data_IF_736818578217
#
_entry.id   IF_736818578217
#
_cell.length_a   1.000
_cell.length_b   1.000
_cell.length_c   1.000
_cell.angle_alpha   90.00
_cell.angle_beta   90.00
_cell.angle_gamma   90.00
#
_symmetry.space_group_name_H-M   'P 1'
#
loop_
_entity.id
_entity.type
_entity.pdbx_description
1 polymer ?
#
# COMPACT_ATOMS: atom_id res chain seq x y z
N UNK A 1 6.11 -2.63 5.26
CA UNK A 1 5.41 -4.01 5.88
C UNK A 1 6.42 -3.99 7.05
N UNK A 2 5.84 -4.69 7.82
CA UNK A 2 6.89 -4.78 9.57
C UNK A 2 7.65 -5.98 8.75
N UNK A 3 7.61 -6.79 8.18
CA UNK A 3 8.29 -8.00 8.08
C UNK A 3 9.54 -7.78 6.89
N UNK A 4 10.94 -8.23 7.09
CA UNK A 4 12.06 -8.39 6.01
C UNK A 4 11.12 -9.17 4.77
N UNK A 5 11.59 -8.96 3.93
CA UNK A 5 11.87 -8.98 2.69
C UNK A 5 12.75 -10.94 3.01
N UNK A 6 13.28 -11.13 3.81
CA UNK A 6 13.65 -12.28 3.73
C UNK A 6 12.76 -13.15 3.87
N UNK A 7 11.96 -12.64 5.58
CA UNK A 7 10.93 -13.38 6.05
C UNK A 7 9.56 -13.40 4.75
N UNK A 8 9.31 -12.28 3.98
CA UNK A 8 8.09 -12.75 2.86
C UNK A 8 8.61 -13.15 2.16
N UNK A 9 10.19 -14.05 1.67
CA UNK A 9 10.72 -14.81 0.45
C UNK A 9 10.27 -13.55 -0.84
N UNK A 10 10.55 -12.60 -0.76
CA UNK A 10 10.62 -11.61 -1.57
C UNK A 10 11.94 -10.93 -2.64
N UNK A 11 12.00 -11.20 -3.55
CA UNK A 11 13.63 -11.28 -3.78
C UNK A 11 13.27 -9.39 -3.95
N UNK A 12 14.66 -8.72 -4.09
CA UNK A 12 14.66 -7.33 -4.50
C UNK A 12 14.23 -7.10 -6.02
N UNK A 13 13.81 -7.83 -6.78
CA UNK A 13 13.48 -6.87 -7.62
C UNK A 13 11.79 -7.23 -7.92
N UNK A 14 11.41 -8.53 -7.28
CA UNK A 14 9.89 -7.92 -6.71
C UNK A 14 9.48 -6.81 -5.54
N UNK A 15 10.48 -6.39 -4.77
CA UNK A 15 10.28 -5.54 -3.94
C UNK A 15 10.73 -4.25 -4.74
N UNK A 16 11.24 -3.98 -5.55
CA UNK A 16 11.40 -2.85 -6.75
C UNK A 16 10.08 -2.49 -7.18
N UNK A 17 9.34 -3.60 -7.83
CA UNK A 17 8.46 -3.35 -8.98
C UNK A 17 7.48 -3.18 -7.57
N UNK A 18 6.92 -3.39 -6.73
CA UNK A 18 6.31 -3.56 -5.73
C UNK A 18 6.28 -1.92 -5.33
N UNK A 19 7.50 -0.89 -5.10
CA UNK A 19 7.49 -0.16 -4.89
C UNK A 19 7.27 0.25 -5.99
N UNK A 20 7.61 0.67 -7.41
CA UNK A 20 7.54 0.89 -8.34
C UNK A 20 5.75 1.23 -8.74
N UNK A 21 5.29 0.10 -8.40
CA UNK A 21 3.39 0.24 -8.78
C UNK A 21 2.74 1.33 -7.47
N UNK A 22 3.57 1.24 -6.41
CA UNK A 22 2.69 2.00 -5.33
C UNK A 22 3.39 3.47 -6.07
N UNK A 23 4.13 3.54 -6.50
CA UNK A 23 4.66 5.44 -6.78
C UNK A 23 3.54 5.25 -7.81
N UNK A 24 3.37 4.06 -8.88
CA UNK A 24 2.33 5.00 -9.71
C UNK A 24 1.13 5.38 -9.96
N UNK A 25 0.70 5.06 -8.34
CA UNK A 25 -0.83 5.24 -7.35
C UNK A 25 -1.07 7.12 -7.82
N UNK A 26 -1.98 7.31 -7.52
CA UNK A 26 -2.16 8.11 -6.83
C UNK A 26 -1.58 9.14 -5.64
N UNK A 27 -1.54 10.19 -5.42
CA UNK A 27 -0.64 10.68 -4.31
C UNK A 27 -1.47 10.35 -3.06
N UNK A 28 -3.19 10.46 -2.72
CA UNK A 28 -3.70 9.84 -2.12
C UNK A 28 -3.78 8.63 -1.71
N UNK A 29 -3.58 7.61 -2.30
CA UNK A 29 -3.28 6.04 -2.62
C UNK A 29 -1.90 6.11 -1.82
N UNK A 30 -0.91 6.43 -2.43
CA UNK A 30 0.34 6.31 -1.68
C UNK A 30 0.48 6.68 -0.33
N UNK A 31 -0.14 7.73 -0.08
CA UNK A 31 -0.29 8.30 1.50
C UNK A 31 -0.48 7.19 2.47
N UNK A 32 -1.94 6.76 1.85
CA UNK A 32 -2.92 5.60 2.54
C UNK A 32 -1.75 4.36 2.67
N UNK A 33 -1.19 3.55 1.78
CA UNK A 33 -0.80 2.75 2.07
C UNK A 33 0.39 2.90 2.24
N UNK A 34 1.82 3.87 2.56
CA UNK A 34 2.91 4.08 3.06
C UNK A 34 2.23 4.06 4.61
N UNK A 35 0.85 4.89 5.15
CA UNK A 35 0.99 4.80 6.30
C UNK A 35 0.18 3.84 7.13
N UNK A 36 -0.46 2.91 6.17
CA UNK A 36 -1.25 1.79 7.03
C UNK A 36 -0.34 0.51 6.37
N UNK A 37 0.58 0.74 5.87
CA UNK A 37 1.38 -1.13 5.59
C UNK A 37 2.80 -0.48 5.66
N UNK A 38 3.38 0.15 5.60
CA UNK A 38 4.83 0.82 5.68
C UNK A 38 4.97 1.35 7.28
N UNK A 39 4.00 2.08 7.75
CA UNK A 39 4.04 2.98 9.01
C UNK A 39 3.31 2.11 9.65
N UNK A 40 2.39 1.10 9.24
CA UNK A 40 1.76 0.48 10.39
C UNK A 40 0.71 1.04 11.59
N UNK A 41 0.45 2.35 11.00
CA UNK A 41 -0.79 3.18 11.98
C UNK A 41 -2.11 2.82 12.08
N UNK A 42 -2.83 3.07 12.99
CA UNK A 42 -3.85 2.86 12.84
C UNK A 42 -4.76 3.03 12.17
N UNK A 43 -6.14 2.99 11.84
CA UNK A 43 -7.03 3.70 11.17
C UNK A 43 -7.29 4.89 11.48
N UNK A 44 -7.56 4.85 13.25
CA UNK A 44 -7.61 5.91 13.52
C UNK A 44 -6.93 7.18 13.48
N UNK A 45 -5.23 6.77 13.75
CA UNK A 45 -4.28 7.62 13.58
C UNK A 45 -4.06 8.30 12.00
N UNK A 46 -4.03 7.07 10.89
CA UNK A 46 -4.42 7.59 9.68
C UNK A 46 -5.30 8.40 9.46
N UNK A 47 -6.63 8.39 9.87
CA UNK A 47 -7.63 9.27 9.59
C UNK A 47 -6.99 10.98 10.28
N UNK A 48 -6.53 11.05 11.46
CA UNK A 48 -5.83 12.44 12.12
C UNK A 48 -5.22 12.68 10.98
N UNK A 49 -4.33 11.89 10.59
CA UNK A 49 -3.19 12.79 9.87
C UNK A 49 -3.50 13.58 9.01
N UNK A 50 -4.61 12.50 7.74
CA UNK A 50 -5.26 13.43 6.94
C UNK A 50 -6.07 13.66 6.43
N UNK A 51 -6.76 14.00 8.13
CA UNK A 51 -7.67 14.97 8.27
C UNK A 51 -8.92 14.13 7.70
N UNK A 52 -9.30 12.78 7.87
CA UNK A 52 -10.39 12.09 6.95
C UNK A 52 -11.34 11.95 8.42
N UNK A 53 -11.83 11.38 7.94
CA UNK A 53 -13.32 10.64 9.43
C UNK A 53 -12.66 9.43 9.19
N UNK A 54 -13.20 7.98 10.53
CA UNK A 54 -12.53 6.72 10.12
C UNK A 54 -13.38 6.22 8.88
N UNK A 55 -14.51 6.59 8.43
CA UNK A 55 -14.81 6.01 7.71
C UNK A 55 -14.72 6.39 6.55
N UNK A 56 -14.57 7.08 6.04
CA UNK A 56 -13.39 7.56 4.38
C UNK A 56 -12.04 7.39 4.96
N UNK A 57 -11.59 7.02 5.69
CA UNK A 57 -10.41 6.25 5.80
C UNK A 57 -10.41 5.06 5.71
N UNK A 58 -11.48 3.93 6.16
CA UNK A 58 -10.95 2.78 5.79
C UNK A 58 -11.66 2.16 4.37
N UNK A 59 -12.79 3.45 3.87
CA UNK A 59 -12.91 3.30 2.50
C UNK A 59 -11.90 3.35 1.63
N UNK A 60 -11.30 4.35 1.51
CA UNK A 60 -9.79 4.32 1.21
C UNK A 60 -8.93 3.25 0.87
N UNK A 61 -8.54 3.01 2.36
CA UNK A 61 -7.83 2.03 2.41
C UNK A 61 -8.21 0.46 1.52
N UNK A 62 -9.54 0.19 1.49
CA UNK A 62 -9.84 -0.79 0.96
C UNK A 62 -10.21 -0.24 -0.49
N UNK A 63 -10.17 1.05 -0.95
CA UNK A 63 -9.80 0.82 -2.46
C UNK A 63 -8.52 0.85 -2.85
N UNK A 64 -7.74 1.48 -2.11
CA UNK A 64 -6.06 1.51 -2.22
C UNK A 64 -6.01 0.16 -2.56
N UNK A 65 -6.09 -1.03 -1.74
CA UNK A 65 -5.80 -2.55 -1.33
C UNK A 65 -5.98 -2.78 -2.79
N UNK A 66 -7.23 -2.69 -3.72
CA UNK A 66 -8.09 -3.24 -4.62
C UNK A 66 -7.13 -2.30 -6.06
N UNK A 67 -6.95 -1.79 -5.61
CA UNK A 67 -6.34 -0.82 -7.00
C UNK A 67 -4.43 -1.14 -7.03
N UNK A 68 -3.91 -1.51 -6.04
CA UNK A 68 -2.35 -2.08 -6.18
C UNK A 68 -2.85 -3.43 -6.28
N UNK A 69 -3.99 -4.06 -5.85
CA UNK A 69 -3.53 -5.65 -6.32
C UNK A 69 -4.29 -6.21 -7.80
N UNK A 70 -4.92 -4.70 -7.96
CA UNK A 70 -4.83 -5.10 -9.66
C UNK A 70 -3.72 -4.65 -10.40
N UNK A 71 -3.17 -3.46 -10.12
CA UNK A 71 -1.82 -3.13 -10.55
C UNK A 71 -0.24 -4.19 -10.73
N UNK A 72 -1.08 -4.87 -9.17
CA UNK A 72 0.41 -5.91 -9.18
C UNK A 72 -0.05 -7.18 -9.74
N UNK A 73 -1.10 -7.47 -10.14
CA UNK A 73 -1.53 -8.72 -11.08
C UNK A 73 -1.25 -8.32 -12.36
N UNK A 74 -1.91 -7.49 -13.33
CA UNK A 74 -1.15 -6.65 -14.48
C UNK A 74 0.29 -6.66 -14.76
N UNK A 75 0.84 -6.51 -13.74
CA UNK A 75 2.72 -6.10 -13.81
C UNK A 75 3.13 -7.48 -14.21
N UNK A 76 2.67 -8.28 -13.33
CA UNK A 76 3.43 -9.75 -13.38
C UNK A 76 4.19 -10.15 -13.25
N UNK A 77 4.28 -10.77 -12.48
CA UNK A 77 4.85 -11.23 -12.59
C UNK A 77 4.77 -12.50 -13.03
N UNK A 78 4.36 -12.35 -13.96
CA UNK A 78 3.78 -13.58 -14.53
C UNK A 78 5.00 -14.10 -15.20
N UNK A 79 5.48 -14.49 -15.60
CA UNK A 79 5.87 -14.92 -16.12
C UNK A 79 6.49 -15.16 -16.50
#
# INVERSE_FOLDING_TARGET
>A
FARSPEELLISEEEQKQIISVIESLDSNYQDIIRLRFFEEKSIKEIAEELNLTVANTKVRIMRAKKVLAELLKNNEFED
#
